data_IF_667682630761
#
_entry.id   IF_667682630761
#
_cell.length_a   1.000
_cell.length_b   1.000
_cell.length_c   1.000
_cell.angle_alpha   90.00
_cell.angle_beta   90.00
_cell.angle_gamma   90.00
#
_symmetry.space_group_name_H-M   'P 1'
#
loop_
_entity.id
_entity.type
_entity.pdbx_description
1 polymer ?
#
# COMPACT_ATOMS: atom_id res chain seq x y z
N UNK A 1 3.17 14.80 21.76
CA UNK A 1 2.67 13.77 20.76
C UNK A 1 2.70 12.55 21.49
N UNK A 2 1.30 11.86 20.95
CA UNK A 2 1.53 10.22 21.51
C UNK A 2 2.15 9.32 20.45
N UNK A 3 2.92 8.50 21.43
CA UNK A 3 3.43 7.49 20.34
C UNK A 3 2.44 6.92 19.44
N UNK A 4 2.90 6.13 18.52
CA UNK A 4 1.92 5.89 17.39
C UNK A 4 1.79 4.20 18.02
N UNK A 5 0.42 3.67 18.01
CA UNK A 5 0.14 2.38 18.36
C UNK A 5 1.43 1.14 17.78
N UNK A 6 2.01 0.23 18.42
CA UNK A 6 2.11 -0.70 18.54
C UNK A 6 2.21 -1.92 18.21
N UNK A 7 1.29 -1.86 16.64
CA UNK A 7 0.51 -3.41 16.86
C UNK A 7 1.79 -4.37 15.59
N UNK A 8 2.14 -5.20 16.79
CA UNK A 8 3.67 -6.44 15.65
C UNK A 8 2.50 -7.76 15.76
N UNK A 9 2.61 -7.90 14.09
CA UNK A 9 2.41 -9.15 14.00
C UNK A 9 3.25 -10.15 13.11
N UNK A 10 3.49 -11.11 12.91
CA UNK A 10 4.26 -12.19 12.48
C UNK A 10 4.14 -12.72 11.11
N UNK A 11 2.95 -12.49 10.81
CA UNK A 11 2.28 -12.14 9.46
C UNK A 11 2.24 -11.55 8.35
N UNK A 12 2.14 -11.92 6.95
CA UNK A 12 1.42 -10.35 6.29
C UNK A 12 -0.35 -10.28 6.62
N UNK A 13 0.10 -8.89 6.69
CA UNK A 13 -1.36 -8.52 6.58
C UNK A 13 -2.29 -7.63 5.28
N UNK A 14 -3.83 -7.88 5.37
CA UNK A 14 -4.07 -7.27 4.39
C UNK A 14 -4.57 -5.89 5.16
N UNK A 15 -4.31 -4.94 4.49
CA UNK A 15 -4.90 -3.38 5.31
C UNK A 15 -5.74 -2.77 3.68
N UNK A 16 -7.10 -2.08 4.31
CA UNK A 16 -8.25 -2.19 3.53
C UNK A 16 -8.27 -0.49 3.98
N UNK A 17 -8.33 0.67 2.83
CA UNK A 17 -8.78 2.02 2.81
C UNK A 17 -10.03 1.90 2.19
N UNK A 18 -10.76 3.23 2.47
CA UNK A 18 -11.99 3.52 2.10
C UNK A 18 -12.19 3.98 0.15
N UNK A 19 -11.03 3.97 -0.55
CA UNK A 19 -10.58 3.79 -1.54
C UNK A 19 -11.01 3.17 -2.88
N UNK A 20 -11.49 3.06 -3.85
CA UNK A 20 -11.98 2.06 -4.87
C UNK A 20 -11.13 1.01 -4.67
N UNK A 21 -11.66 -0.14 -4.26
CA UNK A 21 -11.39 -1.32 -3.64
C UNK A 21 -12.37 -2.40 -4.14
N UNK A 22 -11.89 -3.28 -5.36
CA UNK A 22 -12.63 -4.30 -5.96
C UNK A 22 -12.62 -5.52 -4.97
N UNK A 23 -13.82 -6.08 -4.61
CA UNK A 23 -13.77 -7.21 -3.60
C UNK A 23 -12.95 -8.29 -4.24
N UNK A 24 -12.69 -8.46 -5.12
CA UNK A 24 -11.88 -9.33 -5.92
C UNK A 24 -10.10 -9.11 -5.00
N UNK A 25 -10.03 -8.11 -5.37
CA UNK A 25 -8.38 -7.59 -4.94
C UNK A 25 -8.09 -8.13 -3.13
N UNK A 26 -9.45 -7.84 -2.60
CA UNK A 26 -9.20 -7.88 -1.06
C UNK A 26 -9.38 -9.36 -1.20
N UNK A 27 -10.15 -9.92 -1.47
CA UNK A 27 -10.00 -11.31 -1.56
C UNK A 27 -9.12 -11.93 -1.87
N UNK A 28 -8.21 -11.70 -3.09
CA UNK A 28 -6.72 -11.59 -3.55
C UNK A 28 -5.85 -11.80 -2.08
N UNK A 29 -5.80 -10.62 -2.06
CA UNK A 29 -5.13 -9.89 -0.91
C UNK A 29 -4.95 -10.98 0.48
N UNK A 30 -6.60 -11.23 0.88
CA UNK A 30 -6.60 -11.80 1.99
C UNK A 30 -6.21 -13.78 1.68
N UNK A 31 -5.98 -13.83 0.83
CA UNK A 31 -5.98 -15.26 0.75
C UNK A 31 -4.33 -16.06 1.07
N UNK A 32 -3.50 -14.56 0.83
CA UNK A 32 -2.08 -14.28 1.04
C UNK A 32 -2.07 -14.27 2.29
N UNK A 33 -2.20 -13.41 2.94
CA UNK A 33 -2.35 -12.38 3.99
C UNK A 33 -3.56 -12.07 5.00
N UNK A 34 -4.39 -13.15 5.65
CA UNK A 34 -5.34 -13.21 6.45
C UNK A 34 -5.97 -12.50 7.53
N UNK A 35 -4.50 -11.94 8.46
CA UNK A 35 -5.20 -10.69 9.29
C UNK A 35 -5.79 -9.71 8.05
N UNK A 36 -6.77 -8.77 8.56
CA UNK A 36 -7.23 -7.73 8.04
C UNK A 36 -7.24 -6.12 9.06
N UNK A 37 -6.36 -5.68 8.54
CA UNK A 37 -6.33 -4.27 8.73
C UNK A 37 -7.03 -3.16 8.56
N UNK A 38 -7.46 -1.90 8.97
CA UNK A 38 -8.36 -1.26 8.02
C UNK A 38 -7.74 0.08 8.46
N UNK A 39 -7.86 1.24 7.69
CA UNK A 39 -7.51 2.42 7.71
C UNK A 39 -8.99 3.29 7.61
N UNK A 40 -9.07 4.05 8.89
CA UNK A 40 -10.02 4.95 9.22
C UNK A 40 -11.77 3.90 7.95
N UNK A 41 -12.25 5.05 7.16
CA UNK A 41 -13.84 4.57 6.30
C UNK A 41 -13.47 3.14 5.89
N UNK A 42 -12.20 2.60 5.55
CA UNK A 42 -12.24 1.13 5.06
C UNK A 42 -12.77 0.15 6.23
N UNK A 43 -13.46 0.40 7.54
CA UNK A 43 -13.08 -0.77 8.44
C UNK A 43 -15.18 -0.78 8.09
N UNK A 44 -15.63 0.75 7.46
CA UNK A 44 -17.10 0.40 6.78
C UNK A 44 -17.04 -0.62 5.34
N UNK A 45 -15.78 -0.41 4.45
CA UNK A 45 -15.86 -1.66 3.77
C UNK A 45 -15.66 -2.47 3.76
N UNK A 46 -14.71 -2.64 4.66
CA UNK A 46 -14.73 -4.21 5.12
C UNK A 46 -15.88 -4.91 5.44
N UNK A 47 -16.81 -4.28 6.57
CA UNK A 47 -18.03 -5.01 7.35
C UNK A 47 -18.61 -4.75 5.83
N UNK A 48 -19.13 -4.13 4.95
CA UNK A 48 -19.57 -4.22 3.30
C UNK A 48 -19.38 -5.58 2.88
N UNK A 49 -18.51 -5.62 2.87
CA UNK A 49 -17.43 -7.11 1.93
C UNK A 49 -18.17 -8.56 3.19
N UNK A 50 -18.46 -8.56 4.23
CA UNK A 50 -18.86 -8.87 5.02
C UNK A 50 -17.41 -9.58 5.71
N UNK A 51 -16.45 -9.00 6.13
CA UNK A 51 -15.31 -9.54 7.05
C UNK A 51 -15.36 -8.21 7.82
N UNK A 52 -14.54 -8.91 9.10
CA UNK A 52 -14.35 -8.43 10.35
C UNK A 52 -12.84 -7.77 10.35
N UNK A 53 -12.67 -6.64 10.15
CA UNK A 53 -11.01 -6.26 10.65
C UNK A 53 -10.42 -6.31 11.90
N UNK A 54 -9.64 -7.06 12.27
CA UNK A 54 -8.86 -7.05 13.76
C UNK A 54 -8.32 -6.33 14.44
N UNK A 55 -7.88 -4.98 13.19
CA UNK A 55 -7.71 -3.91 13.87
C UNK A 55 -8.23 -2.66 12.65
N UNK A 56 -8.83 -1.39 13.03
CA UNK A 56 -8.68 -0.15 12.71
C UNK A 56 -7.58 0.95 13.25
N UNK A 57 -7.13 1.72 12.49
CA UNK A 57 -6.56 2.92 12.58
C UNK A 57 -6.97 4.24 11.69
N UNK A 58 -6.82 5.30 12.65
CA UNK A 58 -6.90 6.32 12.02
C UNK A 58 -7.86 7.69 12.87
N UNK A 59 -8.31 8.31 12.77
CA UNK A 59 -8.71 10.06 13.85
C UNK A 59 -10.26 9.52 14.02
N UNK A 60 -10.60 8.55 12.73
CA UNK A 60 -11.82 7.88 12.95
C UNK A 60 -13.41 8.74 12.78
N UNK A 61 -12.84 9.75 11.62
CA UNK A 61 -13.77 10.79 11.51
C UNK A 61 -14.91 10.32 10.76
N UNK A 62 -14.31 9.16 9.84
CA UNK A 62 -15.82 8.70 8.59
C UNK A 62 -16.33 7.62 9.44
N UNK A 63 -15.81 6.91 10.54
CA UNK A 63 -16.64 6.22 11.41
C UNK A 63 -17.94 6.43 11.83
N UNK A 64 -18.95 6.09 10.88
CA UNK A 64 -20.26 6.78 11.94
C UNK A 64 -20.26 5.00 13.28
N UNK A 65 -21.29 5.81 14.21
CA UNK A 65 -21.95 5.08 15.27
C UNK A 65 -22.32 4.01 15.29
N UNK A 66 -22.56 3.82 13.79
CA UNK A 66 -23.58 2.08 13.34
C UNK A 66 -22.32 1.41 13.31
N UNK A 67 -20.97 2.45 12.44
CA UNK A 67 -20.09 1.42 12.06
C UNK A 67 -19.15 0.55 13.23
N UNK A 68 -18.79 1.66 14.39
CA UNK A 68 -18.38 1.67 15.24
C UNK A 68 -18.99 0.81 16.80
N UNK A 69 -20.12 0.34 16.68
CA UNK A 69 -20.44 -0.47 17.23
C UNK A 69 -20.66 -1.74 16.77
N UNK A 70 -20.54 -1.91 15.77
CA UNK A 70 -19.67 -3.29 15.10
C UNK A 70 -18.36 -4.02 15.51
N UNK A 71 -17.43 -2.93 15.68
CA UNK A 71 -16.21 -3.18 15.87
C UNK A 71 -15.73 -3.68 17.60
N UNK A 72 -14.95 -4.68 17.75
CA UNK A 72 -14.64 -4.76 18.67
C UNK A 72 -14.00 -3.18 19.63
N UNK A 73 -13.94 -2.77 20.70
CA UNK A 73 -13.58 -1.55 21.15
C UNK A 73 -11.99 -1.92 21.20
N UNK A 74 -11.46 -3.20 21.69
CA UNK A 74 -9.87 -3.09 21.18
C UNK A 74 -9.69 -3.46 20.02
N UNK A 75 -10.06 -3.41 19.25
CA UNK A 75 -9.57 -3.43 17.54
C UNK A 75 -9.32 -1.87 17.01
N UNK A 76 -9.79 -1.20 18.01
CA UNK A 76 -10.05 0.44 17.46
C UNK A 76 -8.76 1.49 17.70
N UNK A 77 -8.14 1.65 17.54
CA UNK A 77 -6.62 2.70 17.44
C UNK A 77 -6.79 4.03 16.71
N UNK A 78 -6.94 5.21 17.44
CA UNK A 78 -7.35 6.47 17.39
C UNK A 78 -6.09 7.12 17.31
N UNK A 79 -5.86 7.49 16.48
CA UNK A 79 -4.72 8.55 16.12
C UNK A 79 -5.08 9.85 15.95
N UNK A 80 -5.07 11.35 16.45
CA UNK A 80 -5.71 12.47 15.87
C UNK A 80 -4.83 13.31 15.60
N UNK A 81 -4.02 13.16 15.24
CA UNK A 81 -2.65 14.05 14.33
C UNK A 81 -3.46 13.83 12.91
N UNK A 82 -3.74 15.56 12.15
CA UNK A 82 -4.39 16.25 10.85
C UNK A 82 -3.44 16.36 10.08
N UNK A 83 -1.76 16.04 10.24
CA UNK A 83 -0.96 15.93 9.85
C UNK A 83 -0.04 15.25 8.56
N UNK A 84 -0.91 14.05 8.96
CA UNK A 84 -0.68 13.07 8.20
C UNK A 84 -2.21 11.89 7.95
N UNK A 85 -1.71 11.23 6.92
CA UNK A 85 -3.31 10.41 6.05
C UNK A 85 -3.69 9.26 6.93
N UNK A 86 -4.28 8.56 6.71
CA UNK A 86 -4.73 7.48 7.52
C UNK A 86 -3.87 6.22 6.83
N UNK A 87 -3.57 6.21 5.85
CA UNK A 87 -2.60 5.49 4.99
C UNK A 87 -0.94 5.50 6.08
N UNK A 88 -0.69 6.60 5.88
CA UNK A 88 0.56 7.14 6.43
C UNK A 88 0.33 6.76 8.23
N UNK A 89 -0.70 7.13 8.99
CA UNK A 89 -0.86 6.36 10.34
C UNK A 89 -0.38 4.67 10.24
N UNK A 90 -1.32 4.27 9.79
CA UNK A 90 -1.34 2.47 9.32
C UNK A 90 0.06 2.11 9.12
N UNK A 91 1.00 2.85 8.35
CA UNK A 91 2.27 2.74 7.65
C UNK A 91 3.06 2.33 9.36
N UNK A 92 2.61 3.60 10.21
CA UNK A 92 3.31 3.92 11.29
C UNK A 92 3.29 3.18 12.33
N UNK A 93 2.01 2.27 12.36
CA UNK A 93 1.34 1.83 13.51
C UNK A 93 1.96 0.05 13.47
N UNK A 94 1.97 -0.34 12.00
CA UNK A 94 1.82 -1.53 11.83
C UNK A 94 3.17 -2.04 11.59
N UNK A 95 3.56 -3.47 12.23
CA UNK A 95 4.96 -3.89 12.16
C UNK A 95 4.44 -5.49 11.57
N UNK A 96 4.35 -5.76 10.19
CA UNK A 96 4.29 -6.54 9.95
C UNK A 96 5.43 -7.17 8.91
N UNK A 97 5.89 -8.73 8.79
CA UNK A 97 6.41 -9.08 7.20
C UNK A 97 6.15 -8.37 6.18
N UNK A 98 4.81 -8.00 5.91
CA UNK A 98 4.54 -7.77 4.63
C UNK A 98 2.69 -6.97 4.76
N UNK A 99 2.82 -5.82 3.89
CA UNK A 99 1.12 -5.67 4.27
C UNK A 99 0.92 -5.29 2.03
N UNK A 100 -0.07 -6.02 2.48
CA UNK A 100 -1.00 -5.88 0.67
C UNK A 100 -2.41 -4.71 1.32
N UNK A 101 -1.94 -3.44 0.89
CA UNK A 101 -2.95 -2.78 0.68
C UNK A 101 -4.13 -2.53 -0.61
N UNK A 102 -5.29 -2.72 -0.39
CA UNK A 102 -6.11 -2.45 -0.96
C UNK A 102 -7.07 -0.83 -1.17
N UNK A 103 -7.54 -0.17 -2.00
CA UNK A 103 -8.21 0.82 -1.55
C UNK A 103 -7.78 2.25 -1.52
N UNK A 104 -6.49 2.55 -1.59
CA UNK A 104 -5.59 3.63 -1.54
C UNK A 104 -5.30 4.51 -3.44
N UNK A 105 -5.69 3.58 -4.09
CA UNK A 105 -5.59 4.24 -5.73
C UNK A 105 -6.96 4.26 -6.46
N UNK A 106 -6.64 4.92 -7.38
CA UNK A 106 -7.90 5.11 -8.37
C UNK A 106 -9.25 5.57 -7.70
N UNK A 107 -9.28 6.47 -6.70
CA UNK A 107 -10.51 7.54 -6.85
C UNK A 107 -10.00 8.62 -6.83
N UNK A 108 -9.38 8.86 -5.63
CA UNK A 108 -8.87 10.51 -5.56
C UNK A 108 -7.25 10.38 -5.72
N UNK A 109 -7.26 11.81 -6.74
CA UNK A 109 -5.76 12.08 -7.23
C UNK A 109 -5.04 12.33 -6.12
N UNK A 110 -5.10 13.09 -4.92
CA UNK A 110 -4.59 13.35 -3.92
C UNK A 110 -3.92 12.34 -2.62
N UNK A 111 -5.33 11.49 -2.71
CA UNK A 111 -5.08 10.60 -1.79
C UNK A 111 -4.12 9.28 -2.06
N UNK A 112 -4.23 9.19 -3.42
CA UNK A 112 -3.06 8.02 -4.27
C UNK A 112 -1.80 8.96 -4.69
N UNK A 113 -1.74 10.17 -4.51
CA UNK A 113 -0.41 10.93 -4.39
C UNK A 113 0.65 11.10 -2.97
N UNK A 114 -0.89 11.21 -2.00
CA UNK A 114 -0.26 11.06 -0.33
C UNK A 114 0.22 9.48 -0.20
N UNK A 115 -0.34 8.25 -1.32
CA UNK A 115 -0.10 6.88 -0.41
C UNK A 115 1.74 6.79 -0.71
N UNK A 116 1.80 7.07 -2.47
CA UNK A 116 3.13 7.33 -2.72
C UNK A 116 4.26 7.93 -1.85
N UNK A 117 3.45 9.56 -1.19
CA UNK A 117 4.47 9.95 -0.28
C UNK A 117 4.82 9.25 0.86
N UNK A 118 3.35 8.34 1.30
CA UNK A 118 3.82 7.74 2.72
C UNK A 118 4.55 6.45 2.24
N UNK A 119 4.71 6.18 1.33
CA UNK A 119 5.93 4.61 0.85
C UNK A 119 6.75 5.08 1.10
N UNK A 120 7.28 6.28 0.89
CA UNK A 120 8.75 7.25 0.48
C UNK A 120 9.05 7.21 1.91
N UNK A 121 8.05 7.67 2.98
CA UNK A 121 8.32 8.25 3.86
C UNK A 121 8.82 7.30 5.21
N UNK A 122 8.35 5.58 4.28
CA UNK A 122 8.43 4.58 5.39
C UNK A 122 9.18 3.09 4.65
N UNK A 123 10.58 3.81 4.16
CA UNK A 123 11.58 2.73 3.60
C UNK A 123 11.67 1.57 4.16
N UNK A 124 11.23 1.34 5.51
CA UNK A 124 11.69 0.03 5.90
C UNK A 124 10.14 -0.84 5.59
N UNK A 125 9.21 -0.08 5.18
CA UNK A 125 7.93 -0.73 5.31
C UNK A 125 7.79 -1.42 4.11
N UNK A 126 7.74 -3.00 4.40
CA UNK A 126 7.26 -3.81 3.10
C UNK A 126 5.53 -3.72 3.14
N UNK A 127 5.60 -2.72 1.97
CA UNK A 127 4.04 -2.54 1.55
C UNK A 127 3.96 -2.43 0.10
N UNK A 128 2.88 -2.99 -0.60
CA UNK A 128 2.52 -3.27 -1.87
C UNK A 128 1.44 -2.26 -2.11
N UNK A 129 0.68 -1.65 -2.79
CA UNK A 129 -0.49 -1.22 -2.83
C UNK A 129 -1.49 -2.04 -4.14
N UNK A 130 -2.17 -2.53 -3.81
CA UNK A 130 -2.96 -3.32 -5.14
C UNK A 130 -4.01 -2.41 -5.70
N UNK A 131 -3.37 -2.59 -7.03
CA UNK A 131 -4.87 -1.75 -7.52
C UNK A 131 -5.13 -2.45 -9.02
N UNK A 132 -6.41 -1.69 -9.75
CA UNK A 132 -7.19 -2.43 -10.10
C UNK A 132 -6.35 -3.42 -11.24
N UNK A 133 -5.43 -2.96 -11.58
CA UNK A 133 -4.59 -3.29 -12.52
C UNK A 133 -2.98 -3.37 -12.61
N UNK A 134 -2.38 -2.51 -11.97
CA UNK A 134 -1.12 -2.80 -11.40
C UNK A 134 -0.68 -2.75 -9.91
N UNK A 135 0.15 -3.17 -9.99
CA UNK A 135 1.09 -3.05 -8.16
C UNK A 135 1.40 -2.30 -8.22
N UNK A 136 1.48 -1.83 -6.98
CA UNK A 136 2.79 -0.21 -7.27
C UNK A 136 3.58 -0.53 -5.84
N UNK A 137 4.95 -0.16 -5.46
CA UNK A 137 5.45 -0.42 -3.85
C UNK A 137 6.55 0.76 -4.10
N UNK A 138 7.56 0.75 -3.11
CA UNK A 138 8.43 1.41 -3.18
C UNK A 138 9.43 0.32 -3.18
N UNK A 139 10.49 0.55 -4.44
CA UNK A 139 11.46 -0.52 -4.92
C UNK A 139 12.42 -0.48 -3.78
N UNK A 140 12.94 -1.47 -3.15
CA UNK A 140 14.36 -1.45 -2.63
C UNK A 140 15.70 -1.34 -3.67
N UNK A 141 16.75 -1.02 -3.25
CA UNK A 141 18.30 -0.58 -3.64
C UNK A 141 18.56 -1.48 -4.94
N UNK A 142 17.76 -3.23 -3.87
CA UNK A 142 18.20 -4.10 -4.69
C UNK A 142 16.86 -5.09 -4.68
N UNK A 143 16.57 -5.46 -5.83
CA UNK A 143 15.32 -6.86 -5.83
C UNK A 143 15.34 -7.57 -7.18
N UNK A 144 15.28 -8.53 -6.91
CA UNK A 144 14.58 -9.65 -7.91
C UNK A 144 12.97 -10.33 -7.79
N UNK A 145 12.48 -10.14 -9.04
CA UNK A 145 11.23 -10.50 -8.87
C UNK A 145 10.93 -11.09 -10.60
N UNK A 146 10.58 -12.39 -10.09
CA UNK A 146 10.16 -13.42 -11.72
C UNK A 146 8.85 -12.73 -11.99
N UNK A 147 9.12 -12.63 -13.06
CA UNK A 147 7.17 -12.14 -13.59
C UNK A 147 7.78 -12.83 -15.51
N UNK A 148 6.42 -13.68 -15.81
CA UNK A 148 5.89 -13.30 -16.99
C UNK A 148 6.75 -12.96 -18.36
N UNK A 149 7.27 -13.15 -18.84
CA UNK A 149 7.86 -12.27 -20.49
C UNK A 149 6.27 -11.63 -20.59
N UNK A 150 6.53 -10.38 -20.97
CA UNK A 150 5.24 -9.52 -21.44
C UNK A 150 4.68 -8.81 -20.40
N UNK A 151 4.89 -9.01 -19.76
CA UNK A 151 4.40 -8.75 -18.09
C UNK A 151 4.89 -6.93 -18.01
N UNK A 152 4.00 -5.85 -18.26
CA UNK A 152 4.16 -4.43 -18.18
C UNK A 152 4.85 -4.33 -17.05
N UNK A 153 5.93 -3.84 -17.02
CA UNK A 153 7.16 -3.27 -15.72
C UNK A 153 7.39 -1.54 -15.93
N UNK A 154 7.44 -1.13 -14.83
CA UNK A 154 7.93 0.77 -14.64
C UNK A 154 8.34 0.82 -13.72
N UNK A 155 9.72 1.81 -13.78
CA UNK A 155 9.95 2.38 -12.61
C UNK A 155 9.86 3.70 -12.95
N UNK A 156 9.72 4.36 -12.06
CA UNK A 156 9.11 5.55 -11.49
C UNK A 156 10.03 6.22 -10.43
N UNK A 157 11.00 7.22 -11.03
CA UNK A 157 11.91 7.92 -9.70
C UNK A 157 10.72 9.29 -8.93
N UNK A 158 10.78 8.37 -7.70
CA UNK A 158 10.23 9.70 -6.71
C UNK A 158 11.25 10.78 -6.61
N UNK A 159 12.58 10.45 -6.66
CA UNK A 159 13.68 11.53 -6.52
C UNK A 159 15.06 10.78 -7.50
N UNK A 160 15.90 11.88 -7.82
CA UNK A 160 16.85 11.82 -8.36
C UNK A 160 17.81 10.64 -8.43
N UNK A 161 17.92 9.70 -9.23
CA UNK A 161 18.65 8.28 -8.90
C UNK A 161 19.44 7.74 -10.21
N UNK A 162 20.41 6.64 -10.01
CA UNK A 162 20.84 5.86 -10.74
C UNK A 162 20.02 4.47 -10.88
N UNK A 163 19.61 4.21 -12.33
CA UNK A 163 18.79 2.69 -11.99
C UNK A 163 19.99 1.75 -12.91
N UNK A 164 19.86 0.47 -12.45
CA UNK A 164 20.32 -0.50 -13.57
C UNK A 164 19.43 -1.57 -13.18
N UNK A 165 18.57 -2.03 -14.36
CA UNK A 165 17.61 -3.39 -14.61
C UNK A 165 18.16 -4.60 -15.78
N UNK A 166 18.28 -5.57 -15.71
CA UNK A 166 18.15 -6.64 -16.55
C UNK A 166 16.69 -7.44 -16.60
N UNK A 167 16.71 -8.47 -17.54
CA UNK A 167 15.36 -8.74 -18.43
C UNK A 167 14.13 -7.91 -18.48
N UNK A 168 14.72 -6.41 -18.97
CA UNK A 168 13.57 -5.48 -19.23
C UNK A 168 13.42 -5.72 -20.84
N UNK A 169 12.99 -5.09 -21.92
CA UNK A 169 12.98 -5.41 -23.15
C UNK A 169 13.55 -3.91 -23.85
N UNK A 170 13.31 -2.80 -22.64
CA UNK A 170 13.94 -1.55 -22.87
C UNK A 170 15.24 -1.57 -21.97
N UNK A 171 16.76 -2.01 -22.22
CA UNK A 171 17.22 -1.64 -20.74
C UNK A 171 17.74 -0.75 -20.59
N UNK A 172 17.59 -1.03 -19.00
CA UNK A 172 18.01 0.43 -18.18
C UNK A 172 19.61 -0.40 -17.80
N UNK A 173 20.63 0.84 -18.23
CA UNK A 173 21.88 0.09 -17.59
C UNK A 173 22.44 1.97 -17.22
N UNK A 174 22.94 2.11 -15.97
CA UNK A 174 23.63 3.49 -15.41
C UNK A 174 22.73 4.57 -15.66
N UNK A 175 21.09 4.28 -15.98
CA UNK A 175 20.08 5.50 -16.23
C UNK A 175 20.11 6.31 -15.25
N UNK A 176 20.29 7.35 -15.74
CA UNK A 176 20.15 8.75 -14.57
C UNK A 176 18.64 8.82 -15.13
N UNK A 177 17.49 8.72 -13.75
CA UNK A 177 16.21 9.10 -13.58
C UNK A 177 15.73 10.07 -12.63
N UNK A 178 14.75 10.84 -13.11
CA UNK A 178 14.45 11.83 -12.21
C UNK A 178 13.00 12.23 -12.26
N UNK A 179 12.27 12.49 -11.46
CA UNK A 179 10.70 13.02 -11.45
C UNK A 179 10.46 14.09 -12.52
N UNK A 180 11.26 14.80 -13.19
CA UNK A 180 11.06 16.16 -14.07
C UNK A 180 12.63 15.62 -15.20
N UNK A 181 12.86 13.98 -15.59
CA UNK A 181 13.89 13.75 -16.02
C UNK A 181 13.51 12.65 -16.87
N UNK A 182 14.42 11.45 -16.80
CA UNK A 182 14.24 10.21 -17.52
C UNK A 182 12.99 9.94 -16.56
N UNK A 183 11.80 9.07 -17.04
CA UNK A 183 11.37 8.24 -16.85
C UNK A 183 11.25 6.24 -17.11
N UNK A 184 10.74 5.40 -16.99
CA UNK A 184 10.77 4.05 -17.10
C UNK A 184 9.33 3.80 -17.15
N UNK A 185 8.88 4.56 -17.77
CA UNK A 185 7.06 4.12 -18.10
C UNK A 185 7.13 3.11 -19.26
N UNK A 186 5.87 1.96 -19.18
CA UNK A 186 5.83 0.94 -19.93
C UNK A 186 6.54 0.17 -20.30
N UNK A 187 7.62 -0.50 -19.74
CA UNK A 187 8.91 -0.93 -20.38
C UNK A 187 7.76 -2.38 -19.70
N UNK A 188 8.36 -3.22 -20.05
CA UNK A 188 7.81 -4.80 -20.48
C UNK A 188 9.32 -6.04 -19.92
N UNK A 189 8.45 -7.12 -19.42
CA UNK A 189 9.57 -8.29 -18.92
C UNK A 189 10.11 -8.94 -20.44
N UNK A 190 11.39 -8.86 -20.65
CA UNK A 190 11.96 -9.53 -21.56
C UNK A 190 12.56 -11.08 -21.59
N UNK A 191 13.07 -11.43 -20.58
CA UNK A 191 13.04 -12.86 -20.29
C UNK A 191 12.41 -12.64 -18.40
N UNK A 192 11.66 -13.98 -18.65
CA UNK A 192 11.47 -13.72 -17.32
C UNK A 192 12.94 -15.00 -16.07
N UNK A 193 12.70 -13.87 -15.28
CA UNK A 193 13.73 -14.30 -14.35
C UNK A 193 14.53 -13.23 -13.15
#
# INVERSE_FOLDING_TARGET
MMNPPNVVVNHAVTLIGAGRSVSMVVKQAMSFAPILFAADGGAKVALDMGYMPDAVFGDLDSLTPEVQRQLPADSIYRLSDQDSTDFDKCLRSIHAPLILAAGFTGQRLDHELAAYSSLLRHPDQRCILLGEVDLCFLAPIMMQIDLPAGTRFSLFPMAPCVANATGLRWPVNDLNMAPDGVIGTSNEVSTGR
#
